data_IF_173263208944
#
_entry.id   IF_173263208944
#
_cell.length_a   1.000
_cell.length_b   1.000
_cell.length_c   1.000
_cell.angle_alpha   90.00
_cell.angle_beta   90.00
_cell.angle_gamma   90.00
#
_symmetry.space_group_name_H-M   'P 1'
#
loop_
_entity.id
_entity.type
_entity.pdbx_description
1 polymer ?
#
# COMPACT_ATOMS: atom_id res chain seq x y z
N UNK A 1 3.12 -8.66 19.44
CA UNK A 1 1.90 -10.14 19.04
C UNK A 1 1.13 -8.82 18.42
N UNK A 2 -0.11 -9.73 17.72
CA UNK A 2 -1.45 -9.27 17.10
C UNK A 2 -1.81 -8.55 18.10
N UNK A 3 -2.07 -8.97 19.46
CA UNK A 3 -2.94 -8.56 20.33
C UNK A 3 -2.65 -7.13 20.64
N UNK A 4 -1.33 -7.07 21.17
CA UNK A 4 -0.80 -5.98 21.25
C UNK A 4 -0.96 -4.66 20.42
N UNK A 5 -0.67 -4.95 18.93
CA UNK A 5 -0.92 -4.08 18.19
C UNK A 5 -2.54 -3.30 18.00
N UNK A 6 -3.71 -4.49 18.24
CA UNK A 6 -4.66 -4.36 18.04
C UNK A 6 -5.19 -3.53 19.28
N UNK A 7 -4.70 -3.54 20.25
CA UNK A 7 -4.72 -2.46 21.52
C UNK A 7 -4.23 -1.12 21.66
N UNK A 8 -2.97 -0.70 20.93
CA UNK A 8 -2.47 0.44 20.74
C UNK A 8 -3.26 1.08 19.35
N UNK A 9 -4.20 -0.19 18.04
CA UNK A 9 -4.54 0.88 17.31
C UNK A 9 -6.04 0.83 17.96
N UNK A 10 -6.49 0.36 18.92
CA UNK A 10 -7.84 1.43 19.96
C UNK A 10 -7.55 2.26 20.35
N UNK A 11 -6.27 2.42 20.84
CA UNK A 11 -5.85 4.06 21.68
C UNK A 11 -5.85 4.58 21.10
N UNK A 12 -5.38 4.40 19.46
CA UNK A 12 -5.03 5.65 18.42
C UNK A 12 -6.40 6.18 18.20
N UNK A 13 -7.36 4.96 17.78
CA UNK A 13 -9.09 5.32 17.09
C UNK A 13 -9.39 6.02 18.21
N UNK A 14 -9.30 6.06 19.73
CA UNK A 14 -9.89 6.25 20.55
C UNK A 14 -9.56 8.22 20.72
N UNK A 15 -8.44 8.47 19.64
CA UNK A 15 -7.85 9.66 19.55
C UNK A 15 -8.82 10.76 18.46
N UNK A 16 -9.79 9.95 17.79
CA UNK A 16 -9.97 9.55 16.58
C UNK A 16 -9.22 9.73 14.97
N UNK A 17 -7.83 9.00 15.25
CA UNK A 17 -7.30 8.79 14.02
C UNK A 17 -7.64 7.32 13.65
N UNK A 18 -7.43 6.63 12.39
CA UNK A 18 -7.19 5.81 11.19
C UNK A 18 -6.42 5.09 11.77
N UNK A 19 -5.89 3.66 11.67
CA UNK A 19 -4.92 3.00 11.42
C UNK A 19 -4.58 1.90 10.24
N UNK A 20 -3.25 1.88 9.69
CA UNK A 20 -3.11 1.02 9.03
C UNK A 20 -2.27 -0.49 10.10
N UNK A 21 -2.34 -1.77 9.48
CA UNK A 21 -1.20 -2.46 9.85
C UNK A 21 -0.62 -3.26 9.33
N UNK A 22 0.50 -4.05 9.54
CA UNK A 22 0.76 -4.86 8.62
C UNK A 22 1.85 -5.86 9.46
N UNK A 23 1.82 -7.49 8.63
CA UNK A 23 2.74 -8.25 9.13
C UNK A 23 4.38 -7.92 9.44
N UNK A 24 5.04 -7.91 9.64
CA UNK A 24 6.53 -7.61 9.30
C UNK A 24 6.76 -8.61 8.54
N UNK A 25 7.55 -8.63 7.34
CA UNK A 25 8.25 -9.40 6.56
C UNK A 25 8.04 -9.20 5.45
N UNK A 26 9.05 -10.02 4.31
CA UNK A 26 9.15 -9.88 3.03
C UNK A 26 10.05 -10.87 2.17
N UNK A 27 9.99 -11.13 0.77
CA UNK A 27 11.04 -12.19 0.22
C UNK A 27 10.69 -13.13 0.49
N UNK A 28 9.61 -14.33 0.95
CA UNK A 28 9.21 -15.51 1.55
C UNK A 28 8.85 -16.26 -0.24
N UNK A 29 10.29 -17.59 0.19
CA UNK A 29 10.06 -18.70 -1.43
C UNK A 29 9.74 -19.58 -0.65
N UNK A 30 9.00 -19.70 0.56
CA UNK A 30 8.55 -21.17 0.71
C UNK A 30 6.91 -21.24 0.70
N UNK A 31 6.26 -21.89 -0.01
CA UNK A 31 4.68 -22.02 -0.32
C UNK A 31 3.99 -21.71 1.24
N UNK A 32 4.33 -23.03 1.98
CA UNK A 32 3.64 -23.18 2.89
C UNK A 32 3.96 -21.97 4.16
N UNK A 33 4.83 -21.31 3.91
CA UNK A 33 4.71 -19.76 5.06
C UNK A 33 4.17 -19.11 4.42
N UNK A 34 4.10 -18.85 3.13
CA UNK A 34 3.18 -17.71 2.49
C UNK A 34 1.72 -18.21 2.42
N UNK A 35 1.76 -19.52 2.61
CA UNK A 35 -0.07 -19.42 2.97
C UNK A 35 -0.18 -19.16 4.45
N UNK A 36 0.92 -19.73 5.47
CA UNK A 36 0.42 -19.52 6.99
C UNK A 36 0.41 -17.88 6.81
N UNK A 37 0.74 -16.87 6.20
CA UNK A 37 1.07 -15.49 6.45
C UNK A 37 -0.38 -15.31 6.11
N UNK A 38 -0.94 -15.53 4.87
CA UNK A 38 -2.21 -15.28 4.14
C UNK A 38 -3.21 -15.86 5.29
N UNK A 39 -3.33 -16.67 6.13
CA UNK A 39 -3.78 -17.04 6.85
C UNK A 39 -4.29 -16.16 8.36
N UNK A 40 -2.58 -15.75 8.55
CA UNK A 40 -3.07 -14.60 9.06
C UNK A 40 -2.98 -13.50 9.29
N UNK A 41 -3.53 -12.50 8.04
CA UNK A 41 -4.04 -11.58 7.75
C UNK A 41 -4.98 -11.51 7.15
N UNK A 42 -5.79 -12.74 7.12
CA UNK A 42 -7.29 -13.11 7.45
C UNK A 42 -8.03 -13.14 8.40
N UNK A 43 -7.03 -13.80 9.62
CA UNK A 43 -7.73 -13.23 10.89
C UNK A 43 -7.20 -11.86 11.32
N UNK A 44 -6.57 -11.11 10.87
CA UNK A 44 -6.65 -9.87 11.33
C UNK A 44 -7.63 -8.87 10.83
N UNK A 45 -8.33 -9.52 9.39
CA UNK A 45 -9.58 -8.48 9.52
C UNK A 45 -10.79 -8.75 10.13
N UNK A 46 -11.31 -10.33 11.04
CA UNK A 46 -11.87 -10.65 11.38
C UNK A 46 -11.81 -10.16 12.65
N UNK A 47 -10.46 -10.01 13.05
CA UNK A 47 -10.44 -9.46 14.99
C UNK A 47 -10.03 -7.43 14.51
N UNK A 48 -10.15 -7.01 13.61
CA UNK A 48 -10.11 -5.52 13.59
C UNK A 48 -11.88 -5.65 13.35
N UNK A 49 -12.24 -6.41 12.63
CA UNK A 49 -13.88 -6.27 12.05
C UNK A 49 -14.39 -6.41 13.92
N UNK A 50 -14.13 -7.57 14.44
CA UNK A 50 -14.82 -7.63 15.77
C UNK A 50 -14.87 -6.62 16.87
N UNK A 51 -13.49 -6.19 17.33
CA UNK A 51 -13.20 -4.98 17.68
C UNK A 51 -13.83 -3.56 17.47
N UNK A 52 -14.46 -3.63 16.23
CA UNK A 52 -15.31 -2.08 15.55
C UNK A 52 -13.70 -1.63 15.20
N UNK A 53 -12.75 -1.70 14.87
CA UNK A 53 -11.71 -0.68 14.65
C UNK A 53 -11.50 -0.33 13.52
N UNK A 54 -11.24 0.81 13.66
CA UNK A 54 -10.92 1.62 12.41
C UNK A 54 -9.37 1.82 12.17
N UNK A 55 -9.17 0.35 11.43
CA UNK A 55 -8.02 -0.10 10.84
C UNK A 55 -8.06 -0.40 8.78
N UNK A 56 -7.23 -0.83 8.63
CA UNK A 56 -6.93 -1.17 7.52
C UNK A 56 -5.84 -1.92 7.00
N UNK A 57 -5.35 -3.12 6.48
CA UNK A 57 -3.92 -3.97 6.64
C UNK A 57 -3.39 -3.60 4.98
N UNK A 58 -1.91 -3.31 4.96
CA UNK A 58 -0.86 -2.86 4.40
C UNK A 58 -0.27 -4.45 3.97
N UNK A 59 -0.39 -4.82 2.78
CA UNK A 59 0.65 -6.09 2.49
C UNK A 59 1.68 -6.18 1.73
N UNK A 60 2.84 -6.33 1.56
CA UNK A 60 3.87 -6.88 0.45
C UNK A 60 3.37 -8.15 -0.33
N UNK A 61 3.75 -7.81 -1.31
CA UNK A 61 3.12 -9.14 -2.58
C UNK A 61 4.42 -10.02 -2.36
N UNK A 62 5.63 -9.92 -1.81
CA UNK A 62 6.31 -10.83 -1.95
C UNK A 62 6.40 -11.82 -0.48
N UNK A 63 5.74 -11.15 0.43
CA UNK A 63 5.60 -11.43 2.12
C UNK A 63 4.50 -12.40 1.51
N UNK A 64 3.95 -12.91 0.73
CA UNK A 64 2.30 -13.32 0.61
C UNK A 64 2.72 -14.45 -1.08
N UNK A 65 4.10 -14.46 -1.21
CA UNK A 65 4.34 -15.56 -2.35
C UNK A 65 4.66 -14.95 -3.45
N UNK A 66 5.11 -13.63 -3.86
CA UNK A 66 5.40 -12.94 -5.55
C UNK A 66 6.82 -13.42 -6.04
N UNK A 67 7.82 -13.91 -4.63
CA UNK A 67 8.88 -14.81 -5.08
C UNK A 67 8.52 -16.15 -5.84
N UNK A 68 8.00 -16.50 -4.69
CA UNK A 68 7.84 -18.00 -5.61
C UNK A 68 7.01 -17.90 -7.18
N UNK A 69 5.68 -17.32 -7.02
CA UNK A 69 5.20 -17.16 -8.43
C UNK A 69 4.12 -16.06 -8.37
N UNK A 70 3.81 -15.51 -10.02
CA UNK A 70 2.75 -14.71 -9.94
C UNK A 70 1.07 -14.82 -9.57
N UNK A 71 1.31 -16.46 -9.92
CA UNK A 71 -0.05 -17.20 -9.60
C UNK A 71 -0.32 -17.16 -7.57
N UNK A 72 0.89 -17.64 -7.82
CA UNK A 72 0.60 -18.17 -5.83
C UNK A 72 0.59 -17.04 -4.81
N UNK A 73 1.32 -15.71 -5.50
CA UNK A 73 0.76 -14.17 -5.11
C UNK A 73 -1.20 -14.17 -5.03
N UNK A 74 -1.05 -14.18 -6.50
CA UNK A 74 -2.62 -13.89 -6.95
C UNK A 74 -3.55 -15.05 -6.20
N UNK A 75 -3.29 -15.79 -5.89
CA UNK A 75 -4.45 -16.97 -5.12
C UNK A 75 -4.22 -16.52 -3.42
N UNK A 76 -3.06 -16.41 -3.25
CA UNK A 76 -2.72 -16.07 -1.60
C UNK A 76 -4.00 -14.45 -1.52
N UNK A 77 -3.17 -13.38 -2.30
CA UNK A 77 -3.87 -12.41 -1.83
C UNK A 77 -5.55 -12.32 -2.52
N UNK A 78 -6.21 -13.50 -3.47
CA UNK A 78 -7.81 -13.29 -3.40
C UNK A 78 -8.03 -13.44 -2.38
N UNK A 79 -7.07 -14.63 -1.96
CA UNK A 79 -8.05 -14.76 -0.04
C UNK A 79 -7.87 -13.71 0.59
N UNK A 80 -7.20 -12.95 0.92
CA UNK A 80 -7.00 -11.90 2.05
C UNK A 80 -8.20 -10.89 1.46
N UNK A 81 -7.98 -10.78 0.16
CA UNK A 81 -9.11 -9.62 -0.22
C UNK A 81 -10.67 -10.14 -0.46
N UNK A 82 -11.04 -11.48 -0.04
CA UNK A 82 -12.01 -11.66 0.14
C UNK A 82 -12.79 -11.53 1.19
N UNK A 83 -11.57 -11.66 2.47
CA UNK A 83 -11.34 -11.54 3.83
C UNK A 83 -12.11 -9.92 4.23
N UNK A 84 -11.54 -9.08 3.25
CA UNK A 84 -11.32 -7.41 3.01
C UNK A 84 -12.60 -7.70 2.76
N UNK A 85 -13.05 -8.08 1.88
CA UNK A 85 -14.40 -7.56 1.21
C UNK A 85 -15.81 -8.20 2.06
N UNK A 86 -15.59 -9.06 2.81
CA UNK A 86 -16.49 -10.27 4.31
C UNK A 86 -16.77 -9.24 5.15
N UNK A 87 -15.26 -8.62 5.42
CA UNK A 87 -15.27 -7.54 6.77
C UNK A 87 -15.40 -6.12 6.19
N UNK A 88 -16.10 -5.51 4.52
CA UNK A 88 -15.82 -4.42 4.24
C UNK A 88 -14.91 -3.40 4.76
N UNK A 89 -13.70 -4.26 4.58
CA UNK A 89 -12.78 -3.54 4.99
C UNK A 89 -11.95 -2.75 3.79
N UNK A 90 -10.92 -2.24 3.58
CA UNK A 90 -9.63 -1.64 2.39
C UNK A 90 -8.62 -3.22 2.32
N UNK A 91 -7.76 -3.02 1.20
CA UNK A 91 -6.60 -3.70 1.26
C UNK A 91 -5.68 -2.48 0.46
N UNK A 92 -4.46 -2.85 0.67
CA UNK A 92 -3.40 -1.87 0.55
C UNK A 92 -2.36 -2.81 -0.16
N UNK A 93 -1.92 -2.56 -1.52
CA UNK A 93 -1.06 -3.19 -1.47
C UNK A 93 0.79 -2.70 -1.46
N UNK A 94 1.65 -2.86 -1.31
CA UNK A 94 2.72 -2.27 -0.95
C UNK A 94 3.79 -2.27 -2.17
N UNK A 95 4.04 -1.63 -2.27
CA UNK A 95 5.31 -1.28 -3.25
C UNK A 95 6.65 -1.84 -2.70
N UNK A 96 6.83 -2.65 -3.50
CA UNK A 96 8.93 -3.54 -3.23
C UNK A 96 9.59 -2.43 -3.84
N UNK A 97 10.71 -3.58 -4.39
CA UNK A 97 11.79 -2.52 -5.42
C UNK A 97 11.49 -2.74 -6.66
N UNK A 98 12.04 -2.19 -7.95
CA UNK A 98 11.60 -2.11 -9.00
C UNK A 98 11.08 -3.62 -9.66
N UNK A 99 12.15 -4.73 -9.14
CA UNK A 99 11.67 -5.80 -10.47
C UNK A 99 9.72 -6.42 -9.86
N UNK A 100 9.38 -6.14 -8.94
CA UNK A 100 8.02 -6.33 -8.29
C UNK A 100 7.03 -5.47 -8.91
N UNK A 101 7.72 -4.13 -9.43
CA UNK A 101 6.78 -3.08 -9.55
C UNK A 101 5.46 -3.75 -10.58
N UNK A 102 5.42 -3.72 -11.95
CA UNK A 102 4.72 -4.43 -12.67
C UNK A 102 3.92 -5.61 -12.36
N UNK A 103 4.47 -6.75 -11.95
CA UNK A 103 3.36 -7.89 -10.90
C UNK A 103 2.43 -6.96 -10.04
N UNK A 104 3.04 -6.02 -9.19
CA UNK A 104 2.24 -5.67 -8.35
C UNK A 104 0.82 -4.95 -8.86
N UNK A 105 1.41 -4.33 -9.93
CA UNK A 105 0.43 -3.74 -10.56
C UNK A 105 -0.70 -4.09 -11.06
N UNK A 106 -0.16 -5.60 -11.95
CA UNK A 106 -1.11 -6.73 -12.22
C UNK A 106 -2.03 -7.14 -11.58
N UNK A 107 -1.23 -7.70 -9.89
CA UNK A 107 -2.59 -7.80 -8.91
C UNK A 107 -3.07 -7.09 -8.85
N UNK A 108 -2.47 -5.89 -8.39
CA UNK A 108 -3.99 -4.50 -8.52
C UNK A 108 -5.39 -4.72 -9.45
N UNK A 109 -4.48 -4.62 -10.83
CA UNK A 109 -6.08 -4.86 -11.43
C UNK A 109 -7.02 -5.46 -11.21
N UNK A 110 -6.13 -7.14 -11.11
CA UNK A 110 -7.02 -8.27 -11.00
C UNK A 110 -7.70 -8.18 -9.44
N UNK A 111 -7.23 -7.46 -8.45
CA UNK A 111 -8.19 -7.34 -7.22
C UNK A 111 -8.97 -6.24 -7.34
N UNK A 112 -8.57 -5.23 -8.12
CA UNK A 112 -9.89 -4.17 -8.81
C UNK A 112 -11.04 -4.36 -9.30
N UNK A 113 -10.82 -5.40 -9.85
CA UNK A 113 -12.05 -6.35 -10.75
C UNK A 113 -12.77 -6.71 -9.82
N UNK A 114 -12.76 -7.79 -9.10
CA UNK A 114 -13.14 -8.58 -7.47
C UNK A 114 -13.75 -7.38 -6.45
N UNK A 115 -13.30 -6.37 -6.17
CA UNK A 115 -13.47 -5.47 -5.18
C UNK A 115 -12.73 -4.32 -5.22
N UNK A 116 -13.60 -3.00 -5.32
CA UNK A 116 -13.39 -1.62 -5.21
C UNK A 116 -12.79 -0.98 -4.11
N UNK A 117 -12.71 -1.35 -3.00
CA UNK A 117 -11.70 -0.79 -2.07
C UNK A 117 -10.05 -1.82 -1.77
N UNK A 118 -9.54 -1.59 -2.91
CA UNK A 118 -8.35 -1.62 -3.22
C UNK A 118 -7.46 -0.17 -3.29
N UNK A 119 -6.04 -0.38 -2.79
CA UNK A 119 -5.30 0.66 -3.07
C UNK A 119 -3.54 0.22 -3.06
N UNK A 120 -2.85 1.07 -3.79
CA UNK A 120 -1.62 0.77 -4.02
C UNK A 120 -0.36 1.81 -3.34
N UNK A 121 0.74 1.55 -2.90
CA UNK A 121 1.56 2.40 -2.82
C UNK A 121 2.47 3.06 -4.05
N UNK A 122 2.78 4.30 -4.31
CA UNK A 122 3.75 4.64 -5.37
C UNK A 122 4.88 5.41 -4.38
N UNK A 123 5.85 5.25 -5.27
CA UNK A 123 7.17 5.97 -4.72
C UNK A 123 7.51 6.88 -5.51
N UNK A 124 8.02 7.90 -4.94
CA UNK A 124 8.02 9.09 -5.45
C UNK A 124 9.65 9.20 -6.01
N UNK A 125 10.37 8.40 -5.25
CA UNK A 125 11.66 8.70 -6.19
C UNK A 125 12.04 7.58 -7.32
N UNK A 126 10.98 6.69 -7.78
CA UNK A 126 11.08 5.58 -8.96
C UNK A 126 10.50 6.94 -9.97
N UNK A 127 11.34 7.16 -11.28
CA UNK A 127 11.15 7.76 -12.43
C UNK A 127 9.89 7.55 -13.53
N UNK A 128 9.59 6.19 -13.13
CA UNK A 128 8.16 6.24 -13.33
C UNK A 128 6.78 6.25 -12.90
N UNK A 129 6.74 6.94 -12.16
CA UNK A 129 5.84 6.88 -10.72
C UNK A 129 4.85 8.03 -11.29
N UNK A 130 5.12 8.85 -12.41
CA UNK A 130 4.16 9.83 -12.52
C UNK A 130 2.96 8.64 -14.17
N UNK A 131 3.78 8.22 -14.90
CA UNK A 131 3.32 7.73 -15.94
C UNK A 131 2.17 6.60 -15.23
N UNK A 132 3.06 5.76 -14.38
CA UNK A 132 2.18 4.56 -14.11
C UNK A 132 1.29 5.20 -13.08
N UNK A 133 1.33 6.36 -12.58
CA UNK A 133 -0.36 7.39 -12.13
C UNK A 133 -1.56 7.79 -13.14
N UNK A 134 -0.73 8.06 -14.60
CA UNK A 134 -1.00 8.35 -15.70
C UNK A 134 -2.04 7.42 -16.06
N UNK A 135 -0.75 6.29 -16.27
CA UNK A 135 -2.03 5.10 -16.70
C UNK A 135 -3.21 4.48 -15.98
N UNK A 136 -2.80 4.27 -14.43
CA UNK A 136 -4.12 3.51 -13.41
C UNK A 136 -4.44 4.44 -12.88
N UNK A 137 -4.69 5.74 -12.68
CA UNK A 137 -5.51 6.56 -11.83
C UNK A 137 -6.74 6.67 -12.80
N UNK A 138 -7.79 6.73 -12.26
CA UNK A 138 -9.34 6.58 -12.15
C UNK A 138 -9.70 7.51 -11.35
N UNK A 139 -11.08 7.91 -11.32
CA UNK A 139 -11.79 8.93 -10.12
C UNK A 139 -12.28 7.41 -9.10
N UNK A 140 -11.47 6.41 -8.45
CA UNK A 140 -11.70 5.49 -7.61
C UNK A 140 -10.79 4.95 -7.51
N UNK A 141 -9.01 5.72 -8.21
CA UNK A 141 -8.00 5.13 -8.11
C UNK A 141 -7.43 5.68 -6.66
N UNK A 142 -6.97 4.94 -5.65
CA UNK A 142 -6.68 4.85 -4.44
C UNK A 142 -5.32 4.50 -4.27
N UNK A 143 -3.86 5.51 -3.76
CA UNK A 143 -2.92 5.38 -3.67
C UNK A 143 -2.33 6.12 -2.25
N UNK A 144 -1.33 5.22 -1.69
CA UNK A 144 -0.42 6.27 -1.20
C UNK A 144 1.07 6.27 -1.43
N UNK A 145 1.30 7.61 -1.47
CA UNK A 145 2.31 8.27 -1.96
C UNK A 145 3.50 8.27 -0.77
N UNK A 146 4.57 7.44 -1.08
CA UNK A 146 5.85 7.74 0.16
C UNK A 146 7.33 7.75 -0.54
N UNK A 147 8.05 7.97 -0.45
CA UNK A 147 9.75 8.61 -0.65
C UNK A 147 10.04 7.79 -1.38
N UNK A 148 10.00 6.66 -1.08
CA UNK A 148 10.66 5.42 -1.41
C UNK A 148 11.92 4.84 -0.44
N UNK A 149 12.32 3.74 -0.60
CA UNK A 149 13.24 3.20 0.72
C UNK A 149 14.19 2.31 -0.08
N UNK A 150 13.85 1.07 -1.17
CA UNK A 150 14.58 0.51 -1.45
C UNK A 150 16.11 0.84 -2.51
N UNK A 151 16.91 0.26 -2.50
CA UNK A 151 18.35 0.94 -3.22
C UNK A 151 17.62 0.77 -4.35
N UNK A 152 17.90 1.17 -5.60
CA UNK A 152 17.78 1.48 -7.14
C UNK A 152 19.01 2.00 -7.18
N UNK A 153 19.28 1.64 -8.76
CA UNK A 153 20.18 2.67 -10.13
C UNK A 153 19.66 4.27 -10.45
N UNK A 154 20.34 4.76 -10.53
CA UNK A 154 20.15 6.37 -10.97
C UNK A 154 19.30 6.03 -12.50
N UNK A 155 19.20 5.34 -12.92
CA UNK A 155 18.55 5.21 -14.20
C UNK A 155 17.09 5.18 -13.78
N UNK A 156 16.66 4.33 -12.69
CA UNK A 156 15.69 4.03 -12.07
C UNK A 156 14.99 4.59 -11.12
N UNK A 157 15.45 5.38 -10.12
CA UNK A 157 15.29 6.12 -9.23
C UNK A 157 16.11 7.72 -9.24
N UNK A 158 15.54 8.94 -8.66
CA UNK A 158 15.94 9.55 -8.23
C UNK A 158 17.08 9.05 -7.45
N UNK A 159 18.22 10.10 -7.17
CA UNK A 159 19.00 9.95 -6.04
C UNK A 159 18.62 11.05 -5.21
N UNK A 160 18.99 12.45 -5.42
CA UNK A 160 18.56 13.58 -4.71
C UNK A 160 17.15 13.51 -4.28
N UNK A 161 17.69 13.96 -2.91
CA UNK A 161 16.45 14.27 -1.88
C UNK A 161 15.50 15.33 -2.32
N UNK A 162 15.98 16.83 -3.05
CA UNK A 162 15.36 17.54 -3.89
C UNK A 162 14.28 16.96 -4.85
N UNK A 163 14.83 16.04 -5.72
CA UNK A 163 14.42 16.15 -6.85
C UNK A 163 12.73 14.96 -6.15
N UNK A 164 13.32 13.49 -4.85
CA UNK A 164 12.59 13.05 -4.67
C UNK A 164 11.22 14.14 -3.94
N UNK A 165 11.18 14.79 -3.35
CA UNK A 165 10.27 15.74 -2.65
C UNK A 165 9.53 16.25 -3.89
N UNK A 166 10.35 16.67 -4.97
CA UNK A 166 9.70 17.85 -5.96
C UNK A 166 8.83 17.01 -6.45
N UNK A 167 9.17 15.80 -6.77
CA UNK A 167 8.10 14.53 -7.29
C UNK A 167 7.07 14.29 -6.91
N UNK A 168 7.23 14.15 -5.34
CA UNK A 168 6.45 13.86 -4.32
C UNK A 168 5.16 14.75 -4.63
N UNK A 169 5.25 15.88 -4.59
CA UNK A 169 4.42 17.10 -4.66
C UNK A 169 3.46 17.23 -6.32
N UNK A 170 4.58 16.57 -6.91
CA UNK A 170 3.95 16.37 -8.41
C UNK A 170 2.97 15.10 -8.85
N UNK A 171 3.33 14.21 -8.31
CA UNK A 171 2.39 12.92 -7.95
C UNK A 171 1.33 12.88 -7.35
N UNK A 172 1.34 14.04 -6.12
CA UNK A 172 -0.03 14.32 -5.25
C UNK A 172 -0.85 15.67 -6.36
N UNK A 173 -0.15 16.06 -6.96
CA UNK A 173 -1.03 17.18 -7.98
C UNK A 173 -1.68 16.39 -8.73
N UNK A 174 -0.96 15.04 -9.42
CA UNK A 174 -1.78 14.34 -10.67
C UNK A 174 -2.44 13.90 -10.58
N UNK A 175 -2.44 13.02 -9.10
CA UNK A 175 -3.55 12.36 -8.92
C UNK A 175 -4.89 13.19 -8.29
N UNK A 176 -4.30 14.04 -7.66
CA UNK A 176 -5.62 15.46 -7.18
C UNK A 176 -6.41 15.55 -8.87
N UNK A 177 -5.53 16.27 -9.72
CA UNK A 177 -6.71 16.70 -10.95
C UNK A 177 -7.22 15.43 -11.76
N UNK A 178 -6.67 13.93 -11.65
CA UNK A 178 -7.82 12.93 -11.87
C UNK A 178 -8.91 12.48 -10.81
N UNK A 179 -8.61 13.17 -9.91
CA UNK A 179 -10.26 13.15 -8.67
C UNK A 179 -9.68 11.49 -8.37
N UNK A 180 -8.09 11.55 -8.00
CA UNK A 180 -8.49 10.04 -7.14
C UNK A 180 -7.69 10.18 -5.85
N UNK A 181 -8.09 9.40 -4.91
CA UNK A 181 -7.60 9.52 -3.59
C UNK A 181 -5.77 9.20 -3.16
N UNK A 182 -5.05 10.02 -2.68
CA UNK A 182 -3.50 10.75 -2.48
C UNK A 182 -3.30 10.75 -0.92
N UNK A 183 -3.18 9.05 -0.22
CA UNK A 183 -2.89 9.40 1.17
C UNK A 183 -0.96 9.68 1.04
N UNK A 184 -1.12 10.62 2.13
CA UNK A 184 0.66 11.18 2.03
C UNK A 184 1.42 10.39 3.13
N UNK A 185 2.42 9.94 2.55
CA UNK A 185 2.94 9.04 3.44
C UNK A 185 4.69 9.64 3.70
N UNK A 186 4.28 10.67 4.93
CA UNK A 186 5.71 11.38 5.09
C UNK A 186 5.90 11.55 6.58
N UNK A 187 6.81 12.10 6.92
CA UNK A 187 6.73 12.87 8.24
C UNK A 187 8.30 13.88 8.35
N UNK A 188 8.42 14.40 6.63
CA UNK A 188 9.22 15.17 6.12
C UNK A 188 8.07 16.79 6.49
N UNK A 189 8.68 17.60 7.62
CA UNK A 189 7.80 18.46 7.91
C UNK A 189 7.91 19.61 7.24
N UNK A 190 9.09 19.58 6.01
CA UNK A 190 8.95 20.47 4.78
C UNK A 190 8.10 20.38 3.71
N UNK A 191 8.08 18.64 3.62
CA UNK A 191 7.15 18.72 2.72
C UNK A 191 5.78 18.61 2.71
N UNK A 192 5.61 18.58 4.42
CA UNK A 192 4.35 18.67 4.90
C UNK A 192 3.70 19.46 5.02
N UNK A 193 4.41 20.83 4.77
CA UNK A 193 3.86 22.42 4.88
C UNK A 193 3.43 22.53 3.38
N UNK A 194 4.38 21.82 2.56
CA UNK A 194 3.85 22.65 1.02
C UNK A 194 3.06 21.92 0.58
N UNK A 195 2.51 20.37 1.27
CA UNK A 195 1.51 19.93 0.53
C UNK A 195 0.43 20.73 1.06
N UNK A 196 0.03 21.46 2.67
CA UNK A 196 -0.61 21.86 3.01
C UNK A 196 -0.86 23.20 2.62
N UNK A 197 -0.20 24.18 2.64
CA UNK A 197 0.01 25.00 1.21
C UNK A 197 -0.54 25.03 -0.25
N UNK A 198 -0.54 23.79 -0.08
CA UNK A 198 -0.81 23.10 -1.70
C UNK A 198 -2.76 23.08 -1.34
N UNK A 199 -3.09 22.89 -0.18
CA UNK A 199 -4.18 21.96 -0.39
C UNK A 199 -5.36 22.81 0.14
N UNK A 200 -4.73 24.25 1.33
CA UNK A 200 -5.88 25.34 1.67
C UNK A 200 -5.71 26.50 0.62
#
# INVERSE_FOLDING_TARGET
TAEEALEHIKAINDRGFSATIDILGEQITDEDEARNITKQYCKLYNQISQQSLNCNLSIKPTHVGLRISLDEAIANITNILNQAKENKNFLRLDMENSPYTDHTFEIYARCKQNYEHVGVVIQSYLRRSQEDIERLASGNFNARICKGIYQESETIAFQDRKKIKDNFITLAKVMASKGAFAGFATHDQNLIDQLLDWIN
#
